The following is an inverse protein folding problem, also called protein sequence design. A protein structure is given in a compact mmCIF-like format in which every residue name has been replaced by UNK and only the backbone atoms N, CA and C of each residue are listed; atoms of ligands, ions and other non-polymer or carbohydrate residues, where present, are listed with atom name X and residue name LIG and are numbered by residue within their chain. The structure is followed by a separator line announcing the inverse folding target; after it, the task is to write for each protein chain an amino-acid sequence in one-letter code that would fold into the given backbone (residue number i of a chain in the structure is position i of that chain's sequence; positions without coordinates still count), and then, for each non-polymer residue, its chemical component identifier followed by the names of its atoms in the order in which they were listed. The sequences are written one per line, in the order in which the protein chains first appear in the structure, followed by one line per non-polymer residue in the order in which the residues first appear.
data_IF_307643734755
#
_entry.id   IF_307643734755
#
_cell.length_a   1.000
_cell.length_b   1.000
_cell.length_c   1.000
_cell.angle_alpha   90.00
_cell.angle_beta   90.00
_cell.angle_gamma   90.00
#
_symmetry.space_group_name_H-M   'P 1'
#
loop_
_entity.id
_entity.type
_entity.pdbx_description
1 polymer ?
#
# COMPACT_ATOMS: atom_id res chain seq x y z
N UNK A 1 1.13 -15.51 13.36
CA UNK A 1 1.84 -15.19 12.96
C UNK A 1 1.66 -14.25 11.25
N UNK A 2 2.27 -13.37 11.30
CA UNK A 2 1.55 -12.67 9.88
C UNK A 2 2.46 -13.15 8.68
N UNK A 3 1.58 -12.84 7.33
CA UNK A 3 2.18 -13.84 5.73
C UNK A 3 2.73 -12.37 5.17
N UNK A 4 3.89 -11.78 4.95
CA UNK A 4 4.37 -11.05 4.37
C UNK A 4 4.46 -11.57 3.04
N UNK A 5 3.98 -10.43 1.83
CA UNK A 5 4.30 -10.95 0.68
C UNK A 5 4.74 -9.86 0.23
N UNK A 6 5.63 -9.95 -0.70
CA UNK A 6 6.61 -8.51 -1.48
C UNK A 6 5.40 -9.06 -3.21
N UNK A 7 5.67 -7.57 -3.64
CA UNK A 7 5.59 -7.35 -4.90
C UNK A 7 6.11 -6.60 -5.65
N UNK A 8 7.03 -6.93 -6.56
CA UNK A 8 7.81 -6.49 -7.06
C UNK A 8 7.77 -6.09 -8.63
N UNK A 9 8.52 -5.27 -9.67
CA UNK A 9 8.96 -5.76 -11.09
C UNK A 9 9.80 -4.75 -11.81
N UNK A 10 10.40 -5.02 -12.67
CA UNK A 10 11.52 -3.85 -13.37
C UNK A 10 11.10 -2.78 -14.29
N UNK A 11 10.19 -2.88 -13.86
CA UNK A 11 9.45 -0.96 -14.45
C UNK A 11 8.05 -0.77 -13.75
N UNK A 12 7.84 0.67 -13.76
CA UNK A 12 6.30 1.43 -13.55
C UNK A 12 5.42 0.67 -15.03
N UNK A 13 4.16 0.68 -14.82
CA UNK A 13 3.16 0.51 -15.43
C UNK A 13 2.82 -0.64 -16.02
N UNK A 14 3.62 -1.70 -15.12
CA UNK A 14 3.18 -3.34 -15.25
C UNK A 14 2.26 -3.73 -14.36
N UNK A 15 1.64 -3.08 -13.94
CA UNK A 15 0.43 -3.39 -12.94
C UNK A 15 0.07 -4.28 -11.20
N UNK A 16 1.81 -3.72 -10.83
CA UNK A 16 1.91 -4.15 -9.20
C UNK A 16 0.82 -4.09 -8.79
N UNK A 17 0.38 -2.34 -8.59
CA UNK A 17 -0.39 -1.56 -7.34
C UNK A 17 -1.66 -2.39 -7.74
N UNK A 18 -2.20 -2.17 -8.82
CA UNK A 18 -3.43 -2.81 -9.36
C UNK A 18 -3.50 -4.22 -8.79
N UNK A 19 -2.76 -4.84 -8.24
CA UNK A 19 -2.48 -6.64 -8.91
C UNK A 19 -2.20 -6.58 -6.87
N UNK A 20 -1.93 -5.79 -6.33
CA UNK A 20 -1.22 -5.42 -5.03
C UNK A 20 -2.75 -5.22 -4.15
N UNK A 21 -3.60 -4.62 -4.31
CA UNK A 21 -4.77 -4.47 -4.11
C UNK A 21 -6.25 -5.14 -4.33
N UNK A 22 -5.62 -5.51 -5.41
CA UNK A 22 -7.15 -6.76 -5.61
C UNK A 22 -6.66 -7.96 -5.17
N UNK A 23 -5.33 -8.54 -4.73
CA UNK A 23 -5.43 -9.54 -4.18
C UNK A 23 -5.53 -9.20 -2.38
N UNK A 24 -5.08 -7.75 -2.11
CA UNK A 24 -5.55 -7.61 -0.90
C UNK A 24 -7.44 -7.74 -0.40
N UNK A 25 -7.76 -6.87 -1.74
CA UNK A 25 -9.88 -6.96 -1.18
C UNK A 25 -10.16 -8.43 -1.24
N UNK A 26 -9.41 -9.28 -2.11
CA UNK A 26 -10.03 -10.73 -2.13
C UNK A 26 -9.68 -11.75 -0.78
N UNK A 27 -8.76 -11.41 -0.14
CA UNK A 27 -8.13 -11.69 1.03
C UNK A 27 -8.70 -11.56 2.12
N UNK A 28 -9.43 -9.83 1.93
CA UNK A 28 -10.09 -8.94 3.20
C UNK A 28 -11.69 -10.27 2.86
N UNK A 29 -11.92 -10.02 1.89
CA UNK A 29 -13.54 -10.69 1.65
C UNK A 29 -13.59 -11.95 1.71
N UNK A 30 -12.37 -12.98 1.74
CA UNK A 30 -12.54 -14.15 2.68
C UNK A 30 -12.05 -14.11 4.20
N UNK A 31 -12.45 -12.76 4.71
CA UNK A 31 -11.98 -12.53 6.17
C UNK A 31 -10.83 -12.50 6.60
N UNK A 32 -10.06 -12.55 6.02
CA UNK A 32 -8.82 -12.09 6.61
C UNK A 32 -8.13 -10.55 6.78
N UNK A 33 -7.44 -10.63 7.86
CA UNK A 33 -6.79 -9.27 8.26
C UNK A 33 -5.64 -9.05 6.95
N UNK A 34 -5.48 -8.32 6.01
CA UNK A 34 -4.78 -7.54 5.30
C UNK A 34 -4.52 -6.32 5.41
N UNK A 35 -3.01 -5.82 5.59
CA UNK A 35 -2.61 -4.36 5.40
C UNK A 35 -1.68 -4.76 4.38
N UNK A 36 -1.79 -3.14 3.79
CA UNK A 36 -0.97 -3.10 2.58
C UNK A 36 0.35 -1.51 2.72
N UNK A 37 1.45 -1.90 2.24
CA UNK A 37 2.24 -1.04 2.58
C UNK A 37 2.97 -1.00 1.12
N UNK A 38 2.51 0.92 0.53
CA UNK A 38 3.35 0.91 -0.45
C UNK A 38 4.68 1.66 0.27
N UNK A 39 5.65 0.19 -0.68
CA UNK A 39 6.85 1.34 -0.43
C UNK A 39 7.02 1.48 -2.03
N UNK A 40 6.76 2.05 -2.61
CA UNK A 40 7.11 3.16 -3.52
C UNK A 40 6.93 4.90 -3.43
N UNK A 41 8.47 5.15 -2.12
CA UNK A 41 8.38 6.16 -2.39
C UNK A 41 8.46 7.49 -3.06
N UNK A 42 8.92 7.06 -4.30
CA UNK A 42 8.81 8.30 -5.12
C UNK A 42 8.12 8.89 -5.77
N UNK A 43 7.38 7.75 -6.29
CA UNK A 43 5.71 7.89 -6.91
C UNK A 43 4.56 6.84 -6.43
N UNK A 44 4.32 7.25 -5.29
CA UNK A 44 3.70 6.16 -4.46
C UNK A 44 1.60 6.25 -5.64
N UNK A 45 1.17 5.35 -5.66
CA UNK A 45 0.08 4.91 -6.35
C UNK A 45 -0.90 4.31 -6.01
N UNK A 46 -1.02 3.63 -5.34
CA UNK A 46 -1.77 2.37 -4.55
C UNK A 46 -2.90 3.14 -3.94
N UNK A 47 -2.83 4.39 -3.10
CA UNK A 47 -3.56 4.99 -2.45
C UNK A 47 -5.00 5.75 -3.30
N UNK A 48 -5.05 6.06 -4.79
CA UNK A 48 -5.87 6.08 -5.36
C UNK A 48 -7.00 4.85 -5.85
N UNK A 49 -6.34 3.70 -5.69
CA UNK A 49 -7.09 2.80 -5.68
C UNK A 49 -7.87 1.88 -4.74
N UNK A 50 -7.49 2.69 -3.54
CA UNK A 50 -8.38 2.87 -2.45
C UNK A 50 -9.25 4.25 -1.98
N UNK A 51 -9.11 4.97 -3.28
CA UNK A 51 -10.21 6.08 -3.03
C UNK A 51 -9.93 7.14 -1.93
N UNK A 52 -8.67 6.94 -1.56
CA UNK A 52 -8.01 7.60 -0.35
C UNK A 52 -7.50 8.95 -1.31
N UNK A 53 -7.59 9.98 -0.48
CA UNK A 53 -7.08 11.41 -1.66
C UNK A 53 -6.08 12.43 -0.22
N UNK A 54 -5.54 13.20 -0.48
CA UNK A 54 -4.72 13.87 -0.52
C UNK A 54 -5.04 14.73 1.23
N UNK A 55 -6.61 14.73 1.22
CA UNK A 55 -7.53 15.51 2.19
C UNK A 55 -7.46 14.19 3.27
N UNK A 56 -7.53 13.01 3.47
CA UNK A 56 -7.38 11.73 3.93
C UNK A 56 -6.47 11.52 4.44
N UNK A 57 -4.91 11.70 3.90
CA UNK A 57 -4.11 11.05 4.07
C UNK A 57 -3.15 12.30 5.09
N UNK A 58 -3.50 11.70 6.76
CA UNK A 58 -2.74 12.69 7.48
C UNK A 58 -1.60 12.21 8.16
N UNK A 59 -0.68 10.89 7.49
CA UNK A 59 0.70 10.48 7.32
C UNK A 59 1.07 9.65 6.24
N UNK A 60 2.04 9.84 5.95
CA UNK A 60 2.72 8.77 4.78
C UNK A 60 3.36 8.17 5.26
N UNK A 61 3.86 7.04 4.89
CA UNK A 61 5.31 6.24 5.29
C UNK A 61 6.65 6.62 5.46
N UNK A 62 6.60 8.06 4.49
CA UNK A 62 8.25 8.98 4.73
C UNK A 62 7.63 9.46 6.13
N UNK A 63 6.48 10.15 6.38
CA UNK A 63 6.80 10.69 8.19
C UNK A 63 7.08 9.54 8.86
N UNK A 64 6.84 8.49 8.96
CA UNK A 64 6.95 7.19 10.08
C UNK A 64 8.46 7.49 9.51
N UNK A 65 9.29 7.02 8.61
CA UNK A 65 10.57 6.73 7.91
C UNK A 65 11.58 8.54 8.97
N UNK A 66 10.97 9.50 8.44
CA UNK A 66 11.81 10.67 9.36
C UNK A 66 11.14 10.89 10.25
N UNK A 67 10.90 9.49 11.18
CA UNK A 67 10.69 10.21 12.47
C UNK A 67 9.61 11.59 13.22
N UNK A 68 8.71 11.90 12.03
CA UNK A 68 7.97 12.91 12.00
C UNK A 68 6.32 12.48 12.47
N UNK A 69 5.91 11.28 12.62
CA UNK A 69 5.04 10.48 13.17
C UNK A 69 5.35 9.33 14.02
N UNK A 70 4.87 8.95 14.79
CA UNK A 70 4.55 7.04 15.50
C UNK A 70 3.41 6.64 14.48
N UNK A 71 3.25 5.13 15.19
CA UNK A 71 2.21 4.35 14.12
C UNK A 71 1.77 3.95 15.68
#
# INVERSE_FOLDING_TARGET
MSTIISVHSFRGGTGKSNTTANIAALLAMEGKRVGVVDTDIQSPGIHVLFGVTEADMKHSLNDYLWGTCDI
#
